data_IF_964322831204
#
_entry.id   IF_964322831204
#
_cell.length_a   1.000
_cell.length_b   1.000
_cell.length_c   1.000
_cell.angle_alpha   90.00
_cell.angle_beta   90.00
_cell.angle_gamma   90.00
#
_symmetry.space_group_name_H-M   'P 1'
#
loop_
_entity.id
_entity.type
_entity.pdbx_description
1 polymer ?
#
# COMPACT_ATOMS: atom_id res chain seq x y z
N UNK A 1 -11.32 -1.76 -20.23
CA UNK A 1 -10.07 -2.05 -19.76
C UNK A 1 -9.56 -3.23 -20.56
N UNK A 2 -8.70 -3.40 -21.44
CA UNK A 2 -7.85 -4.87 -21.46
C UNK A 2 -7.41 -5.13 -20.70
N UNK A 3 -6.99 -6.33 -19.86
CA UNK A 3 -5.51 -7.10 -19.46
C UNK A 3 -4.66 -7.79 -20.27
N UNK A 4 -3.72 -7.56 -20.53
CA UNK A 4 -2.78 -8.14 -21.58
C UNK A 4 -1.29 -8.77 -20.88
N UNK A 5 -1.58 -10.15 -20.87
CA UNK A 5 -0.10 -10.63 -20.42
C UNK A 5 0.76 -10.64 -21.52
N UNK A 6 1.99 -10.19 -21.32
CA UNK A 6 3.01 -10.42 -22.33
C UNK A 6 3.01 -9.27 -23.70
N UNK A 7 2.71 -8.37 -24.04
CA UNK A 7 3.71 -7.89 -25.04
C UNK A 7 2.43 -8.06 -26.03
N UNK A 8 1.45 -9.33 -26.27
CA UNK A 8 1.05 -9.89 -27.56
C UNK A 8 -0.08 -8.47 -27.76
N UNK A 9 -0.29 -8.57 -29.45
CA UNK A 9 -0.82 -7.58 -30.19
C UNK A 9 -2.27 -8.15 -30.29
N UNK A 10 -2.99 -7.41 -29.34
CA UNK A 10 -4.28 -7.53 -29.60
C UNK A 10 -4.80 -7.58 -31.03
N UNK A 11 -5.90 -8.59 -31.21
CA UNK A 11 -6.10 -7.93 -32.64
C UNK A 11 -7.87 -6.61 -32.25
N UNK A 12 -7.42 -6.26 -33.14
CA UNK A 12 -8.70 -4.46 -32.88
C UNK A 12 -9.89 -5.03 -32.87
N UNK A 13 -10.11 -5.47 -31.34
CA UNK A 13 -11.45 -5.91 -30.93
C UNK A 13 -12.12 -4.43 -30.53
N UNK A 14 -13.28 -4.11 -31.05
CA UNK A 14 -13.73 -3.18 -31.06
C UNK A 14 -15.36 -3.44 -30.42
N UNK A 15 -15.08 -2.97 -28.97
CA UNK A 15 -15.86 -3.68 -27.98
C UNK A 15 -17.26 -2.46 -27.97
N UNK A 16 -18.58 -2.87 -28.35
CA UNK A 16 -19.81 -2.10 -27.98
C UNK A 16 -20.18 -1.75 -27.26
N UNK A 17 -21.19 -0.75 -26.51
CA UNK A 17 -21.61 -0.72 -25.54
C UNK A 17 -22.93 0.28 -26.19
N UNK A 18 -24.21 0.12 -25.82
CA UNK A 18 -25.14 0.87 -26.45
C UNK A 18 -25.01 1.45 -28.04
N UNK A 19 -24.43 0.77 -28.76
CA UNK A 19 -24.39 1.07 -29.90
C UNK A 19 -22.98 2.32 -30.06
N UNK A 20 -22.31 2.10 -29.01
CA UNK A 20 -20.94 3.21 -29.01
C UNK A 20 -19.71 2.80 -28.80
N UNK A 21 -18.86 2.80 -29.45
CA UNK A 21 -17.63 2.22 -29.25
C UNK A 21 -16.98 2.52 -28.34
N UNK A 22 -16.34 1.81 -27.25
CA UNK A 22 -15.78 2.05 -26.42
C UNK A 22 -14.27 2.11 -25.98
N UNK A 23 -13.85 3.29 -25.97
CA UNK A 23 -12.26 3.26 -25.85
C UNK A 23 -11.69 2.65 -24.93
N UNK A 24 -10.47 2.46 -25.75
CA UNK A 24 -9.41 1.30 -24.79
C UNK A 24 -8.67 2.34 -23.65
N UNK A 25 -8.62 2.09 -22.54
CA UNK A 25 -8.08 2.63 -21.31
C UNK A 25 -6.72 1.99 -21.32
N UNK A 26 -5.35 2.77 -21.04
CA UNK A 26 -3.92 1.86 -20.25
C UNK A 26 -4.06 1.82 -18.89
N UNK A 27 -4.98 3.17 -18.32
CA UNK A 27 -5.20 2.83 -16.81
C UNK A 27 -6.55 3.12 -16.53
N UNK A 28 -7.18 2.70 -15.57
CA UNK A 28 -8.67 2.97 -15.01
C UNK A 28 -8.29 2.90 -13.05
N UNK A 29 -8.72 3.75 -12.79
CA UNK A 29 -8.70 4.22 -11.28
C UNK A 29 -10.19 3.53 -10.41
N UNK A 30 -10.10 2.50 -10.27
CA UNK A 30 -11.50 1.90 -9.28
C UNK A 30 -11.28 1.79 -7.97
N UNK A 31 -12.21 2.67 -7.14
CA UNK A 31 -11.95 2.63 -5.72
C UNK A 31 -11.00 2.95 -5.12
N UNK A 32 -10.33 3.90 -5.61
CA UNK A 32 -9.07 4.16 -5.28
C UNK A 32 -7.63 3.50 -5.60
N UNK A 33 -7.56 2.39 -6.44
CA UNK A 33 -6.82 1.23 -6.95
C UNK A 33 -6.62 2.09 -8.32
N UNK A 34 -4.98 2.43 -8.89
CA UNK A 34 -5.11 2.54 -9.73
C UNK A 34 -4.39 1.12 -10.56
N UNK A 35 -5.78 0.47 -11.54
CA UNK A 35 -5.68 -0.62 -12.56
C UNK A 35 -4.32 -0.52 -13.72
N UNK A 36 -3.97 -0.73 -13.78
CA UNK A 36 -2.74 -1.10 -15.04
C UNK A 36 -3.01 -1.79 -16.20
N UNK A 37 -3.23 -1.54 -17.91
CA UNK A 37 -3.62 -2.79 -18.60
C UNK A 37 -2.31 -3.63 -19.17
N UNK A 38 -1.16 -3.72 -17.79
CA UNK A 38 -0.19 -4.40 -17.86
C UNK A 38 -0.25 -5.53 -16.40
N UNK A 39 -0.91 -5.20 -15.48
CA UNK A 39 -1.10 -5.74 -14.50
C UNK A 39 0.02 -5.30 -13.63
N UNK A 40 0.26 -4.18 -14.20
CA UNK A 40 1.29 -2.95 -12.73
C UNK A 40 0.60 -2.19 -11.99
N UNK A 41 1.08 -2.56 -10.01
CA UNK A 41 0.37 -1.71 -9.60
C UNK A 41 1.27 -0.69 -8.69
N UNK A 42 2.34 0.02 -9.42
CA UNK A 42 3.23 1.08 -9.00
C UNK A 42 2.63 2.03 -8.87
N UNK A 43 1.63 2.80 -9.51
CA UNK A 43 0.55 4.34 -9.41
C UNK A 43 0.38 3.76 -8.21
N UNK A 44 -0.63 2.98 -7.85
CA UNK A 44 -1.36 2.67 -6.59
C UNK A 44 -0.68 2.90 -5.59
N UNK A 45 0.65 2.17 -6.24
CA UNK A 45 1.54 2.55 -4.63
C UNK A 45 1.72 3.71 -4.17
N UNK A 46 2.60 4.26 -5.32
CA UNK A 46 3.03 5.55 -5.20
C UNK A 46 2.29 6.17 -4.50
N UNK A 47 0.64 6.32 -5.08
CA UNK A 47 -0.12 7.32 -4.22
C UNK A 47 -0.85 6.84 -2.69
N UNK A 48 -0.83 5.83 -2.52
CA UNK A 48 -0.51 5.16 -1.15
C UNK A 48 0.54 6.06 -0.10
N UNK A 49 1.79 5.74 -0.98
CA UNK A 49 3.05 6.04 -0.55
C UNK A 49 2.47 7.56 -0.05
N UNK A 50 2.02 8.62 -1.06
CA UNK A 50 2.07 10.06 -1.01
C UNK A 50 1.11 10.51 -0.01
N UNK A 51 -0.57 9.55 0.40
CA UNK A 51 -1.04 9.61 1.06
C UNK A 51 -0.57 9.50 2.39
N UNK A 52 0.03 8.38 2.45
CA UNK A 52 0.35 7.67 3.70
C UNK A 52 1.37 9.21 4.63
N UNK A 53 2.69 9.52 3.49
CA UNK A 53 2.87 10.94 4.19
C UNK A 53 1.99 12.31 4.59
N UNK A 54 1.15 12.09 4.14
CA UNK A 54 0.13 13.35 4.65
C UNK A 54 -0.64 12.81 5.92
N UNK A 55 -0.70 11.76 5.74
CA UNK A 55 -1.45 11.20 7.12
C UNK A 55 -0.10 11.04 8.64
N UNK A 56 1.10 11.45 8.31
CA UNK A 56 2.20 11.34 8.75
C UNK A 56 2.14 12.54 9.40
N UNK A 57 2.14 13.86 8.75
CA UNK A 57 2.26 14.84 8.57
C UNK A 57 1.64 15.58 10.27
N UNK A 58 -0.05 15.25 10.23
CA UNK A 58 -0.74 16.19 11.38
C UNK A 58 -0.24 14.84 12.62
N UNK A 59 -0.15 13.41 12.48
CA UNK A 59 0.00 12.81 13.55
C UNK A 59 2.22 12.91 14.12
N UNK A 60 2.71 13.32 13.46
CA UNK A 60 4.12 14.23 14.13
C UNK A 60 3.67 14.91 14.89
N UNK A 61 3.02 15.96 14.61
CA UNK A 61 2.02 16.84 15.22
C UNK A 61 1.26 16.89 16.52
N UNK A 62 1.04 15.64 17.31
CA UNK A 62 0.56 15.79 17.82
C UNK A 62 1.46 14.69 18.90
N UNK A 63 2.64 14.35 18.50
CA UNK A 63 3.66 14.09 19.28
C UNK A 63 4.66 14.31 19.51
N UNK A 64 4.89 16.09 18.86
CA UNK A 64 5.07 17.21 19.86
C UNK A 64 4.51 18.02 20.09
N UNK A 65 3.32 17.74 20.58
CA UNK A 65 2.36 18.67 20.98
C UNK A 65 2.24 18.29 22.90
N UNK A 66 1.96 16.66 22.90
CA UNK A 66 2.09 15.74 23.64
C UNK A 66 2.96 14.71 24.15
N UNK A 67 3.07 14.22 25.27
CA UNK A 67 4.20 13.71 25.40
C UNK A 67 3.23 12.49 25.76
N UNK A 68 3.63 11.32 24.56
CA UNK A 68 2.59 10.30 24.50
C UNK A 68 3.73 9.30 24.85
N UNK A 69 3.66 8.05 25.04
CA UNK A 69 4.48 6.29 25.20
C UNK A 69 4.42 6.10 24.20
N UNK A 70 5.20 5.29 23.69
CA UNK A 70 5.74 4.68 22.55
C UNK A 70 4.91 3.81 22.31
N UNK A 71 3.82 2.93 22.73
CA UNK A 71 2.97 2.19 22.96
C UNK A 71 1.38 3.06 22.15
N UNK A 72 1.52 4.04 22.62
CA UNK A 72 0.37 5.05 22.30
C UNK A 72 0.72 5.89 20.50
N UNK A 73 1.68 6.48 20.33
CA UNK A 73 2.43 6.37 19.44
C UNK A 73 1.63 5.29 18.48
N UNK A 74 2.42 4.16 18.83
CA UNK A 74 2.61 2.91 17.62
C UNK A 74 0.45 3.10 17.40
N UNK A 75 -0.31 2.33 18.27
CA UNK A 75 -1.85 2.59 18.19
C UNK A 75 -1.88 3.85 17.26
N UNK A 76 -1.66 4.78 17.37
CA UNK A 76 -1.88 6.07 16.84
C UNK A 76 -1.67 5.88 15.24
N UNK A 77 -0.36 5.38 14.93
CA UNK A 77 0.43 5.13 13.59
C UNK A 77 -0.36 3.96 12.82
N UNK A 78 -0.74 3.30 14.09
CA UNK A 78 -1.86 1.71 13.29
C UNK A 78 -3.12 2.22 13.32
N UNK A 79 -3.89 3.16 13.71
CA UNK A 79 -4.97 3.43 13.60
C UNK A 79 -5.29 4.54 11.95
N UNK A 80 -4.32 5.11 11.92
CA UNK A 80 -4.67 6.65 11.14
C UNK A 80 -3.45 6.34 9.88
N UNK A 81 -2.04 5.45 9.97
CA UNK A 81 -1.61 5.64 8.39
C UNK A 81 -1.46 4.22 8.10
N UNK A 82 -1.22 2.85 9.16
CA UNK A 82 -1.30 1.65 8.26
C UNK A 82 -2.58 1.36 7.55
N UNK A 83 -3.76 1.43 7.87
CA UNK A 83 -5.00 1.30 6.81
C UNK A 83 -4.55 2.16 5.60
N UNK A 84 -3.85 3.24 5.49
CA UNK A 84 -3.61 3.93 4.16
C UNK A 84 -2.43 3.09 3.29
N UNK A 85 -1.39 2.61 3.95
CA UNK A 85 -0.53 1.85 3.37
C UNK A 85 -0.85 0.48 3.49
N UNK A 86 -1.32 0.08 3.69
CA UNK A 86 -2.50 -1.66 3.09
C UNK A 86 -4.02 -1.31 2.69
N UNK A 87 -3.77 -0.10 2.26
CA UNK A 87 -5.50 0.11 1.79
C UNK A 87 -4.80 -0.56 0.48
N UNK A 88 -6.47 -1.61 -0.34
CA UNK A 88 -6.63 -2.41 -0.91
C UNK A 88 -5.41 -3.65 -1.36
N UNK A 89 -5.22 -3.82 -0.55
CA UNK A 89 -3.41 -4.43 -0.67
C UNK A 89 -3.76 -6.34 -0.70
N UNK A 90 -5.17 -6.68 -0.89
CA UNK A 90 -6.14 -7.95 -1.29
C UNK A 90 -5.41 -8.08 -2.44
N UNK A 91 -5.73 -7.15 -3.53
CA UNK A 91 -5.50 -6.82 -5.29
C UNK A 91 -4.08 -6.46 -5.63
N UNK A 92 -3.09 -5.78 -5.21
CA UNK A 92 -1.82 -5.23 -5.15
C UNK A 92 -0.61 -5.82 -4.94
N UNK A 93 -0.97 -6.57 -3.64
CA UNK A 93 0.14 -6.74 -2.37
C UNK A 93 1.04 -8.14 -3.20
N UNK A 94 0.83 -8.63 -4.09
CA UNK A 94 1.45 -9.47 -4.95
C UNK A 94 3.23 -8.76 -5.19
N UNK A 95 2.73 -7.91 -5.37
CA UNK A 95 3.82 -7.08 -5.98
C UNK A 95 4.85 -6.81 -4.85
N UNK A 96 6.12 -6.37 -4.89
CA UNK A 96 7.27 -5.68 -4.12
C UNK A 96 6.96 -4.13 -4.29
N UNK A 97 6.21 -3.52 -2.63
CA UNK A 97 6.07 -2.55 -2.58
C UNK A 97 7.22 -1.35 -1.47
N UNK A 98 8.31 -1.01 -2.24
CA UNK A 98 9.50 -0.95 -1.10
C UNK A 98 9.47 0.58 -0.70
N UNK A 99 8.67 1.57 -1.19
CA UNK A 99 8.26 2.66 -1.07
C UNK A 99 7.38 2.80 0.17
N UNK A 100 6.24 1.89 0.16
CA UNK A 100 5.55 1.64 1.43
C UNK A 100 5.73 1.12 2.26
N UNK A 101 7.09 0.31 2.09
CA UNK A 101 7.68 -0.51 3.72
C UNK A 101 8.41 1.08 3.95
N UNK A 102 9.10 1.01 3.27
CA UNK A 102 10.29 2.70 3.40
C UNK A 102 9.74 3.86 4.75
N UNK A 103 7.74 3.86 4.32
CA UNK A 103 7.30 4.88 5.32
C UNK A 103 7.48 4.14 6.60
N UNK A 104 6.80 2.99 6.82
CA UNK A 104 6.89 1.81 7.79
C UNK A 104 7.75 1.98 8.55
N UNK A 105 9.31 1.62 7.90
CA UNK A 105 10.24 1.58 8.84
C UNK A 105 10.52 2.50 8.87
N UNK A 106 10.82 3.82 8.52
CA UNK A 106 11.27 5.14 8.72
C UNK A 106 10.45 5.44 9.71
N UNK A 107 8.82 5.41 10.07
CA UNK A 107 8.32 5.87 11.45
C UNK A 107 8.78 5.28 12.72
N UNK A 108 9.59 3.88 12.65
CA UNK A 108 9.92 2.93 13.28
C UNK A 108 11.02 3.42 13.65
N UNK A 109 12.38 3.88 13.16
CA UNK A 109 13.69 4.24 13.25
C UNK A 109 13.38 5.61 14.06
N UNK A 110 12.43 6.75 13.40
CA UNK A 110 12.31 7.68 14.23
C UNK A 110 11.61 7.83 15.33
N UNK A 111 10.76 6.99 15.68
CA UNK A 111 9.77 6.86 16.97
C UNK A 111 11.11 6.25 18.23
N UNK A 112 11.84 5.09 17.58
CA UNK A 112 12.74 4.68 18.41
C UNK A 112 14.67 5.53 18.50
N UNK A 113 14.16 6.64 18.05
CA UNK A 113 15.19 7.61 17.91
C UNK A 113 16.75 6.96 17.52
N UNK A 114 16.73 5.80 16.51
CA UNK A 114 17.86 4.91 16.12
C UNK A 114 18.10 5.37 14.41
N UNK A 115 19.47 5.14 13.92
CA UNK A 115 19.80 5.95 13.01
C UNK A 115 19.44 4.84 11.29
N UNK A 116 19.35 6.12 10.55
CA UNK A 116 18.72 5.48 9.30
C UNK A 116 19.09 3.88 8.91
N UNK A 117 20.32 3.68 9.36
CA UNK A 117 21.49 2.63 9.09
C UNK A 117 21.24 1.50 9.75
N UNK A 118 20.58 1.74 10.76
CA UNK A 118 20.14 0.44 12.00
C UNK A 118 19.44 -0.40 11.47
N UNK A 119 19.76 -2.24 11.16
CA UNK A 119 19.46 -3.21 10.70
C UNK A 119 17.76 -3.29 11.18
N UNK A 120 16.84 -3.60 10.03
CA UNK A 120 15.21 -3.07 10.29
C UNK A 120 14.72 -4.69 10.94
N UNK A 121 16.29 -5.69 10.95
CA UNK A 121 15.35 -6.98 12.07
C UNK A 121 15.22 -5.94 13.37
N UNK A 122 16.33 -5.53 13.68
CA UNK A 122 16.49 -5.18 15.39
C UNK A 122 15.40 -3.94 15.68
N UNK A 123 15.14 -3.39 14.21
CA UNK A 123 14.16 -2.25 14.58
C UNK A 123 12.68 -2.84 14.79
N UNK A 124 12.40 -3.54 13.75
CA UNK A 124 11.03 -4.87 14.29
C UNK A 124 11.20 -5.69 15.77
N UNK A 125 12.23 -6.02 16.06
CA UNK A 125 12.54 -6.56 17.07
C UNK A 125 11.65 -6.12 18.84
N UNK A 126 12.52 -5.01 18.67
CA UNK A 126 12.20 -3.91 19.42
C UNK A 126 10.59 -3.92 20.39
N UNK A 127 9.81 -3.24 18.90
CA UNK A 127 8.55 -3.18 19.44
C UNK A 127 7.54 -4.33 19.22
N UNK A 128 8.05 -5.68 18.97
CA UNK A 128 7.66 -7.23 18.48
C UNK A 128 6.67 -6.86 17.23
N UNK A 129 7.11 -6.25 16.30
CA UNK A 129 6.52 -5.86 14.71
C UNK A 129 6.69 -6.62 13.48
N UNK A 130 5.72 -6.51 12.84
CA UNK A 130 6.33 -7.09 11.68
C UNK A 130 6.51 -6.45 10.40
N UNK A 131 7.25 -7.03 9.49
CA UNK A 131 7.50 -5.95 7.95
C UNK A 131 5.67 -6.15 7.74
N UNK A 132 5.74 -5.00 6.76
CA UNK A 132 4.44 -4.47 6.21
C UNK A 132 3.99 -5.64 5.08
N UNK A 133 5.07 -6.27 4.57
CA UNK A 133 4.88 -7.23 3.41
C UNK A 133 3.92 -8.65 4.17
N UNK A 134 4.40 -8.55 5.56
CA UNK A 134 3.59 -9.76 6.44
C UNK A 134 1.89 -9.49 6.65
N UNK A 135 1.86 -8.79 6.77
CA UNK A 135 0.06 -7.76 6.94
C UNK A 135 -0.06 -7.95 5.67
N UNK A 136 0.15 -7.53 4.62
CA UNK A 136 -0.41 -7.54 3.23
C UNK A 136 -0.32 -9.06 3.06
N UNK A 137 0.21 -9.71 3.55
CA UNK A 137 0.45 -11.64 2.93
C UNK A 137 -0.44 -12.18 3.89
N UNK A 138 -0.92 -11.82 4.75
CA UNK A 138 -2.50 -12.45 6.08
C UNK A 138 -3.51 -11.15 5.32
N UNK A 139 -3.59 -10.66 4.75
CA UNK A 139 -5.24 -9.63 4.18
C UNK A 139 -4.78 -10.48 2.47
N UNK A 140 -4.33 -10.86 2.11
CA UNK A 140 -4.90 -11.83 0.53
C UNK A 140 -4.72 -12.87 0.82
N UNK A 141 -4.08 -13.78 1.85
CA UNK A 141 -4.81 -14.97 2.36
C UNK A 141 -6.41 -15.12 2.61
N UNK A 142 -6.82 -14.51 3.59
CA UNK A 142 -7.54 -13.99 4.32
C UNK A 142 -9.05 -13.50 3.25
N UNK A 143 -8.52 -12.99 2.42
CA UNK A 143 -9.27 -12.73 1.29
C UNK A 143 -9.72 -13.67 0.41
N UNK A 144 -8.57 -14.26 0.08
CA UNK A 144 -8.79 -15.86 -0.75
C UNK A 144 -9.60 -16.55 -0.08
N UNK A 145 -9.57 -16.67 1.14
CA UNK A 145 -10.28 -17.71 1.85
C UNK A 145 -11.82 -17.27 1.97
N UNK A 146 -12.19 -15.85 2.33
CA UNK A 146 -13.73 -15.59 1.94
C UNK A 146 -14.20 -15.71 0.58
N UNK A 147 -13.21 -15.36 -0.52
CA UNK A 147 -13.49 -15.94 -1.62
C UNK A 147 -14.19 -17.20 -1.80
N UNK A 148 -13.52 -18.30 -1.47
CA UNK A 148 -13.83 -19.79 -1.81
C UNK A 148 -14.90 -20.48 -0.30
N UNK A 149 -15.08 -19.77 0.61
CA UNK A 149 -16.71 -20.04 1.39
C UNK A 149 -17.95 -19.25 1.13
#
# INVERSE_FOLDING_TARGET
MVFKKHNRRTENVELLYNNQVLNFVKCFTYLGVNLSSNGNFHQTQKSLHEQSLKGLFPLNSVFDMVSLDISDKVRLFDSMVLPILCYGSEVWGFHKAVDIERVHTNFFKQLLSVKQQTSNVCMYGEPGRFPLYVYRQIRKIKYWFKLKG
#
